data_IF_547722907597
#
_entry.id   IF_547722907597
#
_cell.length_a   1.000
_cell.length_b   1.000
_cell.length_c   1.000
_cell.angle_alpha   90.00
_cell.angle_beta   90.00
_cell.angle_gamma   90.00
#
_symmetry.space_group_name_H-M   'P 1'
#
loop_
_entity.id
_entity.type
_entity.pdbx_description
1 polymer ?
#
# COMPACT_ATOMS: atom_id res chain seq x y z
N UNK A 1 3.99 -20.19 0.07
CA UNK A 1 3.63 -19.41 0.98
C UNK A 1 5.58 -18.33 0.98
N UNK A 2 5.39 -17.17 1.32
CA UNK A 2 6.09 -16.14 1.09
C UNK A 2 7.81 -17.36 1.41
N UNK A 3 8.44 -16.31 0.63
CA UNK A 3 10.21 -16.89 0.84
C UNK A 3 10.72 -15.91 1.32
N UNK A 4 11.52 -16.67 2.28
CA UNK A 4 12.81 -15.66 3.52
C UNK A 4 13.50 -14.57 2.68
N UNK A 5 13.78 -14.96 1.56
CA UNK A 5 14.44 -13.70 0.61
C UNK A 5 14.17 -12.60 0.30
N UNK A 6 12.80 -13.17 -0.67
CA UNK A 6 11.69 -11.84 -1.36
C UNK A 6 11.09 -11.03 -0.02
N UNK A 7 10.39 -11.76 1.12
CA UNK A 7 10.20 -10.89 1.49
C UNK A 7 11.02 -10.11 2.75
N UNK A 8 12.45 -10.29 2.39
CA UNK A 8 13.59 -9.36 3.23
C UNK A 8 14.09 -8.18 2.28
N UNK A 9 13.74 -8.92 0.77
CA UNK A 9 13.79 -7.54 -0.45
C UNK A 9 12.63 -6.74 -0.36
N UNK A 10 11.40 -7.19 0.09
CA UNK A 10 10.25 -6.50 -0.02
C UNK A 10 10.39 -6.01 1.49
N UNK A 11 10.71 -6.21 2.96
CA UNK A 11 10.72 -5.48 3.57
C UNK A 11 11.37 -4.49 3.94
N UNK A 12 12.85 -4.28 3.24
CA UNK A 12 13.78 -3.45 2.50
C UNK A 12 13.21 -2.07 1.65
N UNK A 13 12.17 -2.63 0.54
CA UNK A 13 12.08 -1.98 -0.32
C UNK A 13 10.43 -0.75 0.77
N UNK A 14 9.60 -1.57 1.17
CA UNK A 14 9.16 -0.97 2.17
C UNK A 14 9.72 0.36 3.45
N UNK A 15 10.83 -0.40 4.30
CA UNK A 15 11.39 0.45 5.20
C UNK A 15 12.03 1.70 4.44
N UNK A 16 12.70 1.58 2.96
CA UNK A 16 13.33 2.71 2.31
C UNK A 16 12.03 3.77 1.83
N UNK A 17 10.90 3.59 1.63
CA UNK A 17 10.03 4.32 1.27
C UNK A 17 8.70 4.82 2.53
N UNK A 18 8.93 4.09 3.36
CA UNK A 18 8.21 4.64 4.80
C UNK A 18 8.75 5.02 5.73
N UNK A 19 10.14 4.84 6.01
CA UNK A 19 11.00 5.25 6.57
C UNK A 19 10.88 4.16 8.04
N UNK A 20 11.92 4.89 9.27
CA UNK A 20 11.64 3.56 10.64
C UNK A 20 10.61 2.85 11.36
N UNK A 21 9.18 3.53 10.84
CA UNK A 21 8.33 3.42 11.65
C UNK A 21 7.33 2.66 10.52
N UNK A 22 7.76 1.94 9.61
CA UNK A 22 7.32 1.38 8.55
C UNK A 22 6.25 0.26 9.01
N UNK A 23 6.42 -0.59 10.15
CA UNK A 23 6.09 -2.15 10.31
C UNK A 23 5.16 -1.64 11.60
N UNK A 24 3.97 -1.99 11.59
CA UNK A 24 3.16 -2.15 12.31
C UNK A 24 3.34 -3.73 12.57
N UNK A 25 3.71 -3.91 14.32
CA UNK A 25 3.76 -4.89 15.12
C UNK A 25 2.21 -5.51 15.64
N UNK A 26 1.54 -5.13 15.62
CA UNK A 26 -0.21 -5.12 16.38
C UNK A 26 -1.10 -5.73 15.38
N UNK A 27 -0.47 -5.77 13.86
CA UNK A 27 -1.33 -6.77 13.10
C UNK A 27 -1.26 -8.12 12.99
N UNK A 28 -2.24 -8.64 13.38
CA UNK A 28 -2.40 -9.99 13.52
C UNK A 28 -2.23 -10.90 12.63
N UNK A 29 -0.88 -11.14 12.30
CA UNK A 29 -0.79 -12.06 11.46
C UNK A 29 -0.40 -13.78 11.52
N UNK A 30 -0.66 -14.76 11.03
CA UNK A 30 -1.44 -15.18 9.85
C UNK A 30 -2.81 -14.52 9.41
N UNK A 31 -3.32 -13.72 8.55
CA UNK A 31 -4.56 -13.56 8.15
C UNK A 31 -4.85 -14.64 7.51
N UNK A 32 -6.72 -14.57 7.46
CA UNK A 32 -7.09 -16.00 6.88
C UNK A 32 -8.16 -15.56 5.52
N UNK A 33 -7.36 -14.75 5.19
CA UNK A 33 -7.27 -14.14 3.78
C UNK A 33 -7.51 -15.51 2.16
N UNK A 34 -8.27 -15.49 1.49
CA UNK A 34 -8.43 -16.22 0.22
C UNK A 34 -8.58 -15.65 -0.93
N UNK A 35 -6.01 -16.22 -0.90
CA UNK A 35 -5.60 -14.87 -2.51
C UNK A 35 -5.41 -15.93 -3.12
N UNK A 36 -5.30 -16.02 -4.46
CA UNK A 36 -4.83 -16.96 -5.79
C UNK A 36 -3.40 -16.70 -5.67
N UNK A 37 -2.40 -15.18 -5.27
CA UNK A 37 -1.45 -15.36 -5.38
C UNK A 37 -0.78 -16.20 -4.78
N UNK A 38 -1.00 -17.29 -3.83
CA UNK A 38 -0.44 -18.32 -3.20
C UNK A 38 0.16 -19.23 -4.67
N UNK A 39 -1.12 -19.76 -5.52
CA UNK A 39 -0.57 -20.55 -6.58
C UNK A 39 1.06 -20.30 -7.02
N UNK A 40 1.17 -18.71 -7.26
CA UNK A 40 2.45 -18.49 -7.54
C UNK A 40 3.74 -18.84 -6.76
N UNK A 41 3.66 -18.52 -5.92
CA UNK A 41 4.34 -18.83 -4.33
C UNK A 41 4.63 -20.15 -4.34
N UNK A 42 3.89 -20.99 -5.04
CA UNK A 42 3.91 -22.91 -5.06
C UNK A 42 4.93 -22.76 -6.39
N UNK A 43 5.44 -21.98 -6.98
CA UNK A 43 5.80 -22.22 -8.30
C UNK A 43 7.28 -21.34 -8.30
N UNK A 44 7.14 -20.42 -7.99
CA UNK A 44 8.94 -19.46 -7.51
C UNK A 44 8.96 -18.73 -6.44
N UNK A 45 10.41 -18.42 -5.90
CA UNK A 45 10.31 -17.44 -4.84
C UNK A 45 9.36 -16.30 -4.73
N UNK A 46 9.13 -15.71 -3.56
CA UNK A 46 8.07 -14.38 -3.75
C UNK A 46 7.82 -13.79 -2.73
N UNK A 47 7.07 -13.06 -2.67
CA UNK A 47 6.56 -12.33 -1.55
C UNK A 47 5.32 -11.38 -1.69
N UNK A 48 4.21 -11.60 -0.84
CA UNK A 48 2.71 -11.06 -0.37
C UNK A 48 2.96 -10.51 0.40
N UNK A 49 2.67 -8.65 0.49
CA UNK A 49 2.74 -8.25 2.00
C UNK A 49 1.37 -7.31 1.86
N UNK A 50 1.06 -6.99 2.93
CA UNK A 50 -0.21 -6.52 3.38
C UNK A 50 0.41 -4.61 3.84
N UNK A 51 -0.45 -3.95 2.85
CA UNK A 51 -0.03 -2.37 3.39
C UNK A 51 -1.06 -1.68 3.93
N UNK A 52 -1.27 -1.25 5.60
CA UNK A 52 -2.39 -0.64 5.51
C UNK A 52 -2.95 0.67 4.86
N UNK A 53 -4.26 0.60 4.95
CA UNK A 53 -4.33 1.77 4.13
C UNK A 53 -5.37 2.95 4.46
N UNK A 54 -5.71 2.95 6.24
CA UNK A 54 -6.27 3.49 7.23
C UNK A 54 -5.13 4.60 7.73
N UNK A 55 -5.59 6.03 7.42
CA UNK A 55 -5.25 7.09 7.71
C UNK A 55 -5.66 7.72 8.93
N UNK A 56 -6.84 7.72 9.31
CA UNK A 56 -7.31 7.97 10.29
C UNK A 56 -8.30 9.16 9.71
N UNK A 57 -8.92 8.94 8.20
CA UNK A 57 -10.16 9.56 7.22
C UNK A 57 -10.57 9.25 6.73
N UNK A 58 -11.53 8.18 7.09
CA UNK A 58 -12.50 7.22 6.21
C UNK A 58 -11.92 6.39 5.41
N UNK A 59 -10.73 5.69 5.59
CA UNK A 59 -10.44 5.16 5.27
C UNK A 59 -9.74 3.71 5.83
N UNK A 60 -10.80 3.50 7.20
CA UNK A 60 -10.61 2.70 7.53
C UNK A 60 -12.04 0.98 7.98
N UNK A 61 -12.96 1.61 6.53
CA UNK A 61 -13.57 0.57 6.43
C UNK A 61 -12.98 -0.57 5.69
N UNK A 62 -12.68 -2.16 6.20
CA UNK A 62 -12.06 -3.39 5.61
C UNK A 62 -12.77 -3.21 3.90
N UNK A 63 -11.53 -4.26 3.72
CA UNK A 63 -11.79 -4.86 2.30
C UNK A 63 -13.31 -5.86 2.23
N UNK A 64 -14.11 -5.54 0.84
CA UNK A 64 -15.78 -5.77 0.78
C UNK A 64 -16.69 -5.37 1.68
N UNK A 65 -16.31 -4.18 2.66
CA UNK A 65 -17.30 -3.27 2.92
C UNK A 65 -18.35 -2.42 1.97
N UNK A 66 -19.58 -1.88 1.64
CA UNK A 66 -20.25 -1.08 1.09
C UNK A 66 -19.47 0.46 1.25
N UNK A 67 -18.88 0.34 2.29
CA UNK A 67 -18.25 1.62 2.84
C UNK A 67 -16.67 1.32 2.50
N UNK A 68 -16.19 0.89 1.87
CA UNK A 68 -14.90 0.87 1.34
C UNK A 68 -14.11 1.78 0.76
N UNK A 69 -13.54 2.84 1.21
CA UNK A 69 -12.50 3.98 0.10
C UNK A 69 -11.32 3.27 0.05
N UNK A 70 -11.07 3.97 -1.09
CA UNK A 70 -9.37 3.76 -1.57
C UNK A 70 -8.47 4.54 -1.47
N UNK A 71 -7.23 4.45 -0.18
CA UNK A 71 -6.35 5.58 -0.17
C UNK A 71 -5.65 5.89 -0.69
N UNK A 72 -5.72 7.32 -2.08
CA UNK A 72 -5.32 7.34 -3.27
C UNK A 72 -3.83 7.86 -2.46
N UNK A 73 -3.78 8.42 -1.43
CA UNK A 73 -2.43 8.65 -0.91
C UNK A 73 -1.46 7.56 -0.93
N UNK A 74 -2.11 6.15 -1.15
CA UNK A 74 -0.99 5.06 -1.17
C UNK A 74 -0.19 4.73 -2.37
N UNK A 75 -0.94 5.48 -3.71
CA UNK A 75 -0.65 4.72 -4.74
C UNK A 75 0.91 5.20 -5.47
N UNK A 76 1.37 6.71 -4.69
CA UNK A 76 3.01 7.10 -5.44
C UNK A 76 3.30 6.46 -4.39
N UNK A 77 3.62 5.99 -3.11
CA UNK A 77 4.17 5.04 -2.74
C UNK A 77 4.31 3.70 -2.79
N UNK A 78 3.29 2.78 -3.07
CA UNK A 78 3.56 1.64 -3.44
C UNK A 78 3.60 1.42 -4.36
N UNK A 79 3.20 1.99 -5.74
CA UNK A 79 4.32 2.24 -7.34
C UNK A 79 5.71 2.42 -6.89
N UNK A 80 6.34 3.56 -5.46
CA UNK A 80 7.74 3.16 -5.39
C UNK A 80 8.55 1.89 -5.08
N UNK A 81 7.44 1.26 -4.09
CA UNK A 81 7.89 0.37 -3.53
C UNK A 81 8.14 -0.86 -4.79
N UNK A 82 7.41 -0.94 -5.85
CA UNK A 82 7.23 -2.13 -6.67
C UNK A 82 8.44 -1.52 -7.68
N UNK A 83 8.36 -0.05 -7.80
CA UNK A 83 9.32 0.24 -8.64
C UNK A 83 11.08 0.22 -8.32
N UNK A 84 11.29 0.13 -7.30
CA UNK A 84 12.55 -0.39 -6.39
C UNK A 84 13.08 -1.79 -6.59
N UNK A 85 11.54 -2.80 -6.37
CA UNK A 85 12.18 -4.11 -6.15
C UNK A 85 12.33 -4.55 -8.03
N UNK A 86 11.41 -4.04 -9.02
CA UNK A 86 11.58 -3.90 -10.22
C UNK A 86 13.38 -3.51 -11.06
N UNK A 87 13.90 -2.82 -10.50
CA UNK A 87 14.77 -2.18 -10.48
C UNK A 87 14.42 -1.07 -11.96
N UNK A 88 13.46 -0.57 -11.92
CA UNK A 88 12.98 0.45 -12.63
C UNK A 88 13.19 1.61 -11.79
N UNK A 89 13.37 3.24 -12.98
CA UNK A 89 13.66 4.04 -12.10
C UNK A 89 12.34 4.69 -11.68
N UNK A 90 12.57 5.72 -10.01
CA UNK A 90 11.47 5.58 -9.21
C UNK A 90 10.87 6.72 -10.18
N UNK A 91 9.28 7.10 -9.69
CA UNK A 91 8.50 7.78 -10.59
C UNK A 91 8.80 8.97 -9.44
N UNK A 92 8.83 10.22 -9.68
CA UNK A 92 9.03 11.75 -9.41
C UNK A 92 7.96 11.30 -7.92
N UNK A 93 8.39 11.47 -6.44
CA UNK A 93 7.36 11.87 -6.01
C UNK A 93 6.68 13.17 -5.70
N UNK A 94 5.33 12.93 -6.22
CA UNK A 94 4.54 13.76 -7.36
C UNK A 94 4.29 14.77 -6.27
N UNK A 95 4.85 16.30 -6.17
CA UNK A 95 4.08 17.14 -5.78
C UNK A 95 2.41 16.97 -5.98
N UNK A 96 1.92 17.29 -4.89
CA UNK A 96 0.26 16.97 -5.28
C UNK A 96 -0.22 18.04 -5.68
N UNK A 97 -0.99 17.26 -7.53
CA UNK A 97 -1.71 17.88 -8.36
C UNK A 97 -2.97 17.67 -8.30
N UNK A 98 -3.32 16.86 -6.92
CA UNK A 98 -5.16 16.74 -6.51
C UNK A 98 -5.51 17.90 -5.14
N UNK A 99 -4.70 18.86 -4.76
CA UNK A 99 -5.54 19.71 -3.85
C UNK A 99 -5.66 20.96 -4.16
N UNK A 100 -5.95 21.39 -5.46
CA UNK A 100 -6.50 22.44 -5.94
C UNK A 100 -7.87 22.14 -6.44
N UNK A 101 -8.71 21.92 -5.98
CA UNK A 101 -10.28 21.64 -6.14
C UNK A 101 -11.18 21.04 -4.95
N UNK A 102 -11.55 22.21 -3.68
CA UNK A 102 -12.67 22.06 -3.28
C UNK A 102 -12.63 23.64 -2.09
N UNK A 103 -12.92 24.39 -3.22
CA UNK A 103 -13.63 25.66 -2.44
C UNK A 103 -14.66 25.79 -2.40
N UNK A 104 -15.96 25.94 -1.30
CA UNK A 104 -17.11 26.22 -1.09
C UNK A 104 -17.65 26.65 -2.79
N UNK A 105 -18.61 26.72 -3.18
CA UNK A 105 -19.07 27.07 -3.48
C UNK A 105 -20.19 28.26 -3.18
N UNK A 106 -19.57 29.62 -2.68
CA UNK A 106 -20.71 30.40 -2.36
C UNK A 106 -21.80 29.85 -2.99
N UNK A 107 -22.92 30.22 -1.60
CA UNK A 107 -24.71 30.26 -2.11
C UNK A 107 -25.20 31.27 -2.65
N UNK A 108 -25.48 32.09 -3.74
CA UNK A 108 -26.17 32.86 -4.25
C UNK A 108 -27.45 32.69 -3.96
N UNK A 109 -28.71 33.61 -3.49
CA UNK A 109 -29.82 33.65 -2.94
C UNK A 109 -30.98 33.43 -4.50
#
# INVERSE_FOLDING_TARGET
MNSAGASEEMRGALADELGADWHDQDLPVPIMASEDFSYYLGKVPGAFALVGADDGENHDAPCHSPLYDFNDRLIPIVARCFARLAGAPLPNAGTDRFEEQSAPAALQE
#
